data_IF_170146330734
#
_entry.id   IF_170146330734
#
_cell.length_a   1.000
_cell.length_b   1.000
_cell.length_c   1.000
_cell.angle_alpha   90.00
_cell.angle_beta   90.00
_cell.angle_gamma   90.00
#
_symmetry.space_group_name_H-M   'P 1'
#
loop_
_entity.id
_entity.type
_entity.pdbx_description
1 polymer ?
#
# COMPACT_ATOMS: atom_id res chain seq x y z
N UNK A 1 14.99 15.46 -15.28
CA UNK A 1 16.64 16.06 -14.67
C UNK A 1 17.60 15.07 -15.58
N UNK A 2 18.40 15.53 -16.54
CA UNK A 2 19.58 15.14 -17.26
C UNK A 2 20.33 14.05 -16.53
N UNK A 3 20.99 13.59 -15.88
CA UNK A 3 22.18 13.14 -14.96
C UNK A 3 23.09 13.37 -16.28
N UNK A 4 23.83 14.32 -15.64
CA UNK A 4 24.95 14.98 -16.21
C UNK A 4 26.48 13.75 -16.00
N UNK A 5 26.48 12.87 -16.68
CA UNK A 5 27.84 12.27 -16.53
C UNK A 5 28.66 12.32 -15.35
N UNK A 6 28.43 12.37 -14.41
CA UNK A 6 29.61 11.84 -13.35
C UNK A 6 30.32 10.70 -13.49
N UNK A 7 30.37 10.10 -14.56
CA UNK A 7 31.51 9.26 -14.95
C UNK A 7 33.28 9.66 -14.32
N UNK A 8 33.70 10.56 -13.37
CA UNK A 8 34.74 10.98 -12.60
C UNK A 8 34.75 10.28 -11.70
N UNK A 9 35.41 9.40 -11.51
CA UNK A 9 36.17 8.66 -10.14
C UNK A 9 36.49 9.69 -9.32
N UNK A 10 35.91 9.38 -7.79
CA UNK A 10 36.47 10.34 -6.23
C UNK A 10 38.06 10.07 -6.44
N UNK A 11 38.39 11.02 -6.61
CA UNK A 11 39.90 11.26 -6.43
C UNK A 11 40.50 11.74 -5.16
N UNK A 12 40.41 10.86 -3.74
CA UNK A 12 40.55 11.03 -2.59
C UNK A 12 41.81 11.06 -2.31
N UNK A 13 42.34 11.58 -1.37
CA UNK A 13 43.78 11.15 -0.68
C UNK A 13 43.14 10.73 0.51
N UNK A 14 42.81 10.13 1.27
CA UNK A 14 42.01 9.58 2.23
C UNK A 14 40.75 9.45 2.44
N UNK A 15 40.34 7.92 3.20
CA UNK A 15 38.90 7.36 3.37
C UNK A 15 37.81 8.52 3.79
N UNK A 16 38.18 9.47 4.81
CA UNK A 16 37.25 10.04 5.26
C UNK A 16 37.04 11.27 3.79
N UNK A 17 38.02 12.34 3.18
CA UNK A 17 37.98 13.06 2.09
C UNK A 17 37.01 11.97 0.89
N UNK A 18 37.15 10.32 0.94
CA UNK A 18 36.47 9.83 -0.28
C UNK A 18 34.90 9.53 0.33
N UNK A 19 34.39 9.46 1.63
CA UNK A 19 33.14 9.77 2.30
C UNK A 19 32.37 11.33 2.16
N UNK A 20 33.15 11.77 2.23
CA UNK A 20 32.83 13.08 2.06
C UNK A 20 32.25 13.67 0.75
N UNK A 21 33.01 13.13 -0.29
CA UNK A 21 32.82 13.32 -1.64
C UNK A 21 31.49 12.50 -2.20
N UNK A 22 31.43 11.00 -1.37
CA UNK A 22 30.56 10.21 -2.13
C UNK A 22 29.25 10.43 -1.28
N UNK A 23 29.42 11.03 -0.26
CA UNK A 23 28.16 11.99 0.20
C UNK A 23 27.65 12.96 -0.53
N UNK A 24 28.03 13.20 -1.04
CA UNK A 24 27.82 14.96 -1.88
C UNK A 24 27.00 13.96 -2.86
N UNK A 25 28.26 12.98 -3.55
CA UNK A 25 27.23 12.81 -4.98
C UNK A 25 26.13 11.89 -4.55
N UNK A 26 26.18 11.58 -3.83
CA UNK A 26 24.60 10.77 -3.20
C UNK A 26 23.73 11.50 -2.88
N UNK A 27 23.95 12.65 -2.68
CA UNK A 27 22.71 13.86 -2.00
C UNK A 27 22.42 14.52 -3.36
N UNK A 28 23.36 14.33 -4.46
CA UNK A 28 23.19 15.02 -5.67
C UNK A 28 22.24 13.76 -6.28
N UNK A 29 22.35 12.40 -6.10
CA UNK A 29 21.71 11.44 -6.73
C UNK A 29 20.51 11.24 -6.75
N UNK A 30 19.85 10.71 -5.13
CA UNK A 30 18.77 11.10 -4.59
C UNK A 30 17.89 12.81 -4.89
N UNK A 31 16.68 12.21 -5.76
CA UNK A 31 15.32 12.87 -6.08
C UNK A 31 14.05 12.52 -5.42
N UNK A 32 13.29 13.01 -5.33
CA UNK A 32 12.12 12.47 -5.02
C UNK A 32 11.49 11.16 -5.34
N UNK A 33 12.21 10.13 -4.89
CA UNK A 33 12.24 8.51 -5.66
C UNK A 33 11.87 7.38 -4.44
N UNK A 34 11.18 7.08 -4.93
CA UNK A 34 10.59 5.99 -4.08
C UNK A 34 12.00 4.70 -3.65
N UNK A 35 11.57 4.72 -2.02
CA UNK A 35 12.84 3.22 -1.48
C UNK A 35 13.41 2.67 -2.43
N UNK A 36 12.28 1.92 -3.17
CA UNK A 36 13.52 0.86 -3.92
C UNK A 36 14.06 1.28 -4.75
N UNK A 37 14.06 2.47 -5.55
CA UNK A 37 15.19 3.13 -6.46
C UNK A 37 16.02 3.76 -5.75
N UNK A 38 16.00 4.15 -4.49
CA UNK A 38 17.11 4.68 -3.75
C UNK A 38 18.25 3.46 -3.29
N UNK A 39 17.49 2.54 -2.93
CA UNK A 39 18.42 1.75 -2.67
C UNK A 39 18.92 0.81 -3.96
N UNK A 40 18.46 1.14 -4.96
CA UNK A 40 18.97 0.22 -6.12
C UNK A 40 19.99 1.73 -6.94
N UNK A 41 20.15 2.90 -6.57
CA UNK A 41 21.19 3.62 -6.97
C UNK A 41 22.06 3.54 -5.48
N UNK A 42 21.69 3.50 -4.69
CA UNK A 42 22.53 3.74 -2.91
C UNK A 42 23.46 2.19 -3.80
N UNK A 43 23.01 1.15 -3.55
CA UNK A 43 24.06 -0.38 -3.17
C UNK A 43 24.85 0.18 -4.67
N UNK A 44 24.31 0.33 -6.03
CA UNK A 44 25.24 0.46 -7.22
C UNK A 44 26.07 1.85 -6.55
N UNK A 45 26.04 2.88 -6.49
CA UNK A 45 26.84 3.79 -5.87
C UNK A 45 27.91 3.71 -5.18
N UNK A 46 27.77 2.68 -4.03
CA UNK A 46 28.48 2.60 -2.95
C UNK A 46 29.45 1.43 -3.30
N UNK A 47 28.95 0.19 -4.76
CA UNK A 47 29.59 -0.60 -4.90
C UNK A 47 30.16 -0.17 -5.71
N UNK A 48 30.36 0.47 -6.85
CA UNK A 48 31.04 1.09 -7.54
C UNK A 48 32.11 1.80 -7.13
N UNK A 49 31.84 3.01 -6.69
CA UNK A 49 32.79 3.52 -6.18
C UNK A 49 34.12 3.40 -5.55
N UNK A 50 33.35 2.38 -3.95
CA UNK A 50 34.41 1.59 -3.32
C UNK A 50 35.86 0.96 -3.57
N UNK A 51 34.81 0.08 -4.95
CA UNK A 51 36.04 -1.08 -5.54
C UNK A 51 36.84 0.01 -6.29
N UNK A 52 36.21 0.96 -7.34
CA UNK A 52 36.94 2.10 -7.90
C UNK A 52 38.31 3.03 -7.24
N UNK A 53 38.14 2.97 -5.57
CA UNK A 53 38.94 3.49 -4.65
C UNK A 53 40.59 2.96 -4.27
N UNK A 54 41.36 3.84 -4.53
CA UNK A 54 42.95 3.00 -4.84
C UNK A 54 43.20 2.14 -3.41
N UNK A 55 42.61 3.26 -2.57
CA UNK A 55 43.06 2.72 -1.06
C UNK A 55 42.36 1.14 -0.50
N UNK A 56 41.39 1.02 -1.12
CA UNK A 56 40.64 -0.39 -1.41
C UNK A 56 41.13 -1.29 -2.11
N UNK A 57 42.11 -1.14 -3.49
CA UNK A 57 42.10 -2.12 -4.06
C UNK A 57 42.75 -3.17 -3.67
N UNK A 58 43.19 -3.43 -2.43
CA UNK A 58 43.55 -5.02 -1.82
C UNK A 58 42.56 -5.23 -0.84
N UNK A 59 41.03 -4.55 -0.84
CA UNK A 59 40.47 -5.33 -0.14
C UNK A 59 38.91 -5.02 -0.42
N UNK A 60 38.74 -5.29 -1.87
CA UNK A 60 37.78 -5.37 -2.96
C UNK A 60 36.58 -5.72 -2.20
N UNK A 61 34.83 -5.03 -2.30
CA UNK A 61 34.06 -5.22 -1.75
C UNK A 61 33.29 -6.23 -2.94
N UNK A 62 32.78 -7.38 -2.60
CA UNK A 62 32.13 -8.46 -3.78
C UNK A 62 30.82 -8.43 -3.37
N UNK A 63 30.35 -8.45 -2.22
CA UNK A 63 28.82 -7.92 -2.39
C UNK A 63 28.02 -6.54 -1.57
N UNK A 64 27.54 -5.79 -1.91
CA UNK A 64 26.75 -4.37 -1.28
C UNK A 64 24.60 -4.58 -1.65
N UNK A 65 24.29 -4.18 -0.44
CA UNK A 65 22.81 -4.07 -0.88
C UNK A 65 21.96 -4.11 0.68
N UNK A 66 20.82 -4.42 0.07
CA UNK A 66 19.59 -4.27 1.42
C UNK A 66 18.76 -5.76 2.14
N UNK A 67 19.21 -5.47 3.27
CA UNK A 67 17.71 -6.17 3.39
C UNK A 67 17.09 -5.54 4.13
N UNK A 68 15.48 -5.34 4.01
CA UNK A 68 14.30 -4.81 4.69
C UNK A 68 13.22 -5.61 5.05
N UNK A 69 12.53 -5.58 6.14
CA UNK A 69 11.28 -5.60 6.49
C UNK A 69 9.85 -5.05 5.95
N UNK A 70 9.23 -5.32 4.71
CA UNK A 70 8.18 -4.87 3.35
C UNK A 70 7.27 -4.49 4.51
N UNK A 71 6.74 -5.31 6.14
CA UNK A 71 5.56 -4.99 6.76
C UNK A 71 6.40 -4.59 7.95
N UNK A 72 7.73 -4.05 8.21
CA UNK A 72 7.87 -2.86 9.62
C UNK A 72 7.34 -1.84 9.69
N UNK A 73 6.45 -1.56 8.63
CA UNK A 73 5.45 0.01 9.06
C UNK A 73 4.54 -0.46 9.52
N UNK A 74 3.80 -1.40 9.63
CA UNK A 74 2.61 -2.17 9.81
C UNK A 74 2.35 -3.19 11.22
N UNK A 75 1.87 -2.35 12.46
CA UNK A 75 1.64 -2.80 13.43
C UNK A 75 1.04 -4.09 13.61
N UNK A 76 0.16 -4.57 12.33
CA UNK A 76 -0.43 -5.76 12.59
C UNK A 76 0.35 -7.18 12.46
N UNK A 77 1.30 -7.34 12.59
CA UNK A 77 2.13 -8.69 12.14
C UNK A 77 3.03 -8.87 13.08
N UNK A 78 3.26 -9.38 13.99
CA UNK A 78 3.95 -9.74 14.88
C UNK A 78 4.81 -10.97 14.00
N UNK A 79 4.19 -11.43 12.69
CA UNK A 79 5.26 -12.78 11.83
C UNK A 79 6.07 -12.28 10.92
N UNK A 80 6.52 -11.18 10.64
CA UNK A 80 7.72 -11.22 10.14
C UNK A 80 8.60 -10.66 10.86
N UNK A 81 9.11 -11.70 11.45
CA UNK A 81 10.75 -11.01 12.18
C UNK A 81 11.47 -11.69 11.51
N UNK A 82 11.22 -11.26 9.29
CA UNK A 82 12.18 -11.70 8.43
C UNK A 82 12.38 -10.80 7.91
N UNK A 83 13.82 -10.31 7.54
CA UNK A 83 14.01 -9.63 6.35
C UNK A 83 14.17 -9.87 5.18
N UNK A 84 13.64 -9.22 4.19
CA UNK A 84 13.77 -9.99 2.50
C UNK A 84 14.86 -9.29 1.43
N UNK A 85 15.38 -9.78 0.86
CA UNK A 85 16.19 -9.44 -0.16
C UNK A 85 15.77 -8.21 -1.12
N UNK A 86 16.14 -6.68 -0.93
CA UNK A 86 16.24 -5.56 -1.43
C UNK A 86 17.28 -5.73 -2.39
N UNK A 87 17.14 -4.15 -3.02
CA UNK A 87 18.28 -4.38 -4.23
C UNK A 87 19.74 -4.83 -3.93
N UNK A 88 20.40 -5.12 -4.58
CA UNK A 88 21.89 -5.28 -4.35
C UNK A 88 23.00 -5.33 -5.09
N UNK A 89 24.40 -5.01 -5.25
CA UNK A 89 24.91 -5.21 -6.22
C UNK A 89 25.97 -6.37 -6.19
N UNK A 90 26.74 -7.41 -6.68
CA UNK A 90 27.40 -8.85 -6.55
C UNK A 90 26.50 -9.97 -6.74
N UNK A 91 26.94 -10.84 -5.99
CA UNK A 91 26.59 -12.87 -6.33
C UNK A 91 25.42 -12.26 -6.00
N UNK A 92 24.71 -13.63 -6.55
CA UNK A 92 22.87 -13.95 -5.65
C UNK A 92 22.90 -14.30 -4.06
N UNK A 93 22.53 -13.82 -3.93
CA UNK A 93 22.01 -13.83 -2.01
C UNK A 93 20.74 -14.62 -1.77
N UNK A 94 21.05 -14.86 -0.41
CA UNK A 94 20.16 -15.60 0.18
C UNK A 94 18.83 -14.48 -0.08
N UNK A 95 17.32 -15.13 -0.33
CA UNK A 95 16.30 -14.41 -0.08
C UNK A 95 15.93 -13.85 1.26
N UNK A 96 15.96 -14.65 2.24
CA UNK A 96 15.44 -14.29 3.54
C UNK A 96 16.38 -14.58 4.57
N UNK A 97 16.48 -13.47 5.41
CA UNK A 97 16.98 -13.32 7.23
C UNK A 97 16.28 -13.42 7.69
N UNK A 98 16.31 -14.35 9.23
CA UNK A 98 15.85 -14.61 10.10
C UNK A 98 16.54 -13.31 11.45
N UNK A 99 15.29 -12.58 11.86
CA UNK A 99 15.90 -11.61 12.78
C UNK A 99 16.95 -12.42 13.92
N UNK A 100 18.00 -12.06 14.25
CA UNK A 100 19.07 -12.17 15.17
C UNK A 100 19.75 -13.53 14.57
N UNK A 101 19.26 -13.65 13.30
CA UNK A 101 20.54 -14.72 12.93
C UNK A 101 21.34 -14.29 11.63
N UNK A 102 22.41 -14.71 11.63
CA UNK A 102 23.89 -14.38 10.94
C UNK A 102 24.26 -13.00 11.32
N UNK A 103 24.79 -12.14 10.68
CA UNK A 103 25.45 -10.49 10.76
C UNK A 103 24.12 -10.08 10.59
N UNK A 104 23.51 -10.01 9.55
CA UNK A 104 22.43 -8.97 9.32
C UNK A 104 21.38 -9.30 10.21
N UNK A 105 20.82 -10.08 11.12
CA UNK A 105 19.44 -10.51 11.45
C UNK A 105 20.29 -9.93 12.78
N UNK A 106 21.30 -10.04 13.21
CA UNK A 106 21.97 -9.62 14.94
C UNK A 106 21.58 -8.05 14.80
N UNK A 107 22.09 -7.45 13.72
CA UNK A 107 22.15 -5.97 13.34
C UNK A 107 21.08 -5.47 13.21
N UNK A 108 19.97 -6.09 12.95
CA UNK A 108 18.42 -5.78 12.94
C UNK A 108 18.23 -5.62 14.05
N UNK A 109 18.56 -6.94 14.99
CA UNK A 109 17.85 -6.66 16.17
C UNK A 109 18.53 -6.10 16.70
N UNK A 110 19.62 -5.73 17.11
CA UNK A 110 20.43 -4.88 18.26
C UNK A 110 20.15 -3.30 17.89
N UNK A 111 19.77 -3.00 16.68
CA UNK A 111 19.72 -1.75 16.02
C UNK A 111 21.03 -0.75 16.37
N UNK A 112 21.79 -1.48 15.94
CA UNK A 112 23.51 -1.36 16.18
C UNK A 112 24.42 -1.88 14.83
N UNK A 113 25.30 -0.59 14.60
CA UNK A 113 26.36 -1.44 13.19
C UNK A 113 27.27 -2.70 13.86
N UNK A 114 27.59 -3.28 13.08
CA UNK A 114 28.24 -4.55 13.17
C UNK A 114 29.53 -4.82 12.18
N UNK A 115 30.42 -4.37 12.85
CA UNK A 115 31.99 -4.22 12.12
C UNK A 115 32.26 -6.09 12.42
N UNK A 116 32.39 -6.98 11.30
CA UNK A 116 32.83 -8.72 11.32
C UNK A 116 34.47 -8.64 10.47
N UNK A 117 35.62 -8.79 11.39
CA UNK A 117 36.57 -8.73 10.25
C UNK A 117 36.97 -10.42 10.08
N UNK A 118 36.30 -11.34 10.69
CA UNK A 118 36.08 -12.61 10.21
C UNK A 118 34.59 -13.42 10.77
N UNK A 119 34.13 -13.22 9.36
CA UNK A 119 32.36 -14.06 9.05
C UNK A 119 32.22 -15.34 10.17
N UNK A 120 33.63 -16.02 9.89
CA UNK A 120 33.71 -17.60 10.41
C UNK A 120 33.83 -17.56 12.10
N UNK A 121 34.64 -16.57 12.40
CA UNK A 121 34.49 -16.54 13.51
C UNK A 121 33.16 -16.12 14.52
N UNK A 122 32.21 -15.56 13.62
CA UNK A 122 30.94 -14.92 14.06
C UNK A 122 29.89 -15.85 14.50
N UNK A 123 29.43 -15.82 15.81
CA UNK A 123 28.30 -17.12 16.51
C UNK A 123 27.33 -16.95 15.51
N UNK A 124 26.93 -18.32 14.80
CA UNK A 124 25.22 -18.16 13.87
C UNK A 124 25.64 -17.47 12.95
N UNK A 125 26.45 -17.49 12.05
CA UNK A 125 27.45 -17.13 10.64
C UNK A 125 26.25 -18.15 9.64
N UNK A 126 25.53 -17.39 8.57
CA UNK A 126 25.09 -18.32 7.67
C UNK A 126 25.69 -17.41 6.40
N UNK A 127 26.25 -18.29 5.69
CA UNK A 127 27.23 -17.80 4.44
C UNK A 127 26.49 -17.51 3.19
N UNK A 128 25.75 -16.51 2.58
CA UNK A 128 25.63 -16.08 1.22
C UNK A 128 26.29 -16.18 0.13
N UNK A 129 27.61 -15.99 0.51
CA UNK A 129 28.85 -16.01 -0.64
C UNK A 129 29.71 -16.72 0.38
N UNK A 130 30.01 -17.55 -0.64
CA UNK A 130 31.21 -18.65 -0.11
C UNK A 130 32.86 -17.86 0.30
N UNK A 131 33.18 -16.87 -0.87
CA UNK A 131 33.97 -15.83 -1.28
C UNK A 131 33.95 -14.63 -0.21
N UNK A 132 32.95 -14.23 1.03
CA UNK A 132 33.18 -13.62 1.49
C UNK A 132 33.74 -13.68 3.17
N UNK A 133 34.64 -12.97 3.53
CA UNK A 133 35.80 -13.27 4.93
C UNK A 133 35.13 -12.20 5.84
N UNK A 134 34.89 -10.95 5.66
CA UNK A 134 34.88 -9.96 6.39
C UNK A 134 33.42 -9.04 6.00
N UNK A 135 32.40 -8.68 7.06
CA UNK A 135 31.53 -8.10 6.51
C UNK A 135 31.02 -6.86 7.81
N UNK A 136 30.57 -5.83 7.05
CA UNK A 136 29.92 -4.46 7.50
C UNK A 136 28.12 -4.79 7.36
N UNK A 137 27.65 -4.18 8.63
CA UNK A 137 26.37 -4.41 8.43
C UNK A 137 25.88 -2.82 9.38
N UNK A 138 25.10 -1.78 8.43
CA UNK A 138 24.61 -0.78 8.95
C UNK A 138 22.95 -0.76 9.46
N UNK A 139 22.30 -0.86 10.19
CA UNK A 139 21.06 -0.89 10.76
C UNK A 139 20.21 0.59 9.89
N UNK A 140 19.28 0.18 9.34
CA UNK A 140 18.37 1.26 8.32
C UNK A 140 16.97 1.77 9.29
N UNK A 141 17.35 2.78 10.05
CA UNK A 141 16.42 3.07 11.06
C UNK A 141 15.49 4.35 10.74
N UNK A 142 14.42 4.41 10.91
CA UNK A 142 13.02 5.50 10.60
C UNK A 142 12.99 5.56 12.06
N UNK A 143 13.27 6.87 12.21
CA UNK A 143 12.34 7.35 13.52
C UNK A 143 12.54 6.32 15.12
N UNK A 144 13.68 5.65 14.86
CA UNK A 144 14.36 5.00 16.22
C UNK A 144 13.45 3.36 15.99
N UNK A 145 12.80 3.20 14.81
CA UNK A 145 12.45 1.74 14.62
C UNK A 145 13.26 0.96 13.42
N UNK A 146 13.85 -0.01 13.43
CA UNK A 146 14.77 -0.70 12.43
C UNK A 146 13.86 -1.16 11.56
N UNK A 147 13.96 -1.06 9.93
CA UNK A 147 13.17 -0.87 9.14
C UNK A 147 13.94 -2.78 7.81
N UNK A 148 14.92 -2.08 8.11
CA UNK A 148 15.93 -3.09 7.52
C UNK A 148 17.59 -2.97 7.76
N UNK A 149 18.81 -3.77 6.85
CA UNK A 149 20.23 -2.86 6.99
C UNK A 149 20.22 -2.98 5.83
N UNK A 150 21.67 -2.29 5.50
CA UNK A 150 22.64 -2.42 4.82
C UNK A 150 23.62 -2.90 4.60
N UNK A 151 24.11 -4.04 4.09
CA UNK A 151 25.16 -5.12 4.18
C UNK A 151 26.29 -4.85 2.82
N UNK A 152 27.38 -5.23 3.58
CA UNK A 152 28.53 -5.56 2.41
C UNK A 152 29.39 -6.51 3.19
N UNK A 153 29.79 -6.86 1.90
CA UNK A 153 30.84 -8.05 1.83
C UNK A 153 32.21 -7.81 1.51
N UNK A 154 33.21 -8.52 1.93
CA UNK A 154 34.68 -8.19 1.32
C UNK A 154 34.80 -9.86 1.23
N UNK A 155 35.95 -9.60 0.26
CA UNK A 155 36.40 -10.90 -0.03
C UNK A 155 38.20 -11.23 1.37
N UNK A 156 38.49 -10.35 1.71
CA UNK A 156 39.30 -10.27 2.66
C UNK A 156 39.13 -10.18 3.62
N UNK A 157 39.91 -10.98 4.70
CA UNK A 157 39.65 -10.54 6.55
C UNK A 157 39.95 -9.38 6.70
N UNK A 158 39.00 -8.38 7.74
CA UNK A 158 39.70 -7.28 7.79
C UNK A 158 39.23 -6.24 7.37
N UNK A 159 38.50 -6.51 5.93
CA UNK A 159 38.13 -5.49 5.02
C UNK A 159 37.84 -4.33 5.05
N UNK A 160 37.42 -4.00 6.05
CA UNK A 160 36.62 -3.17 6.65
C UNK A 160 37.06 -2.41 7.79
N UNK A 161 37.09 -0.96 8.17
CA UNK A 161 37.61 -0.19 9.28
C UNK A 161 36.88 0.95 9.91
N UNK A 162 37.12 1.43 11.15
CA UNK A 162 36.69 2.34 11.79
C UNK A 162 36.04 3.59 10.74
N UNK A 163 37.15 3.98 10.05
CA UNK A 163 36.83 5.02 9.11
C UNK A 163 35.55 4.45 8.09
N UNK A 164 35.60 3.44 7.62
CA UNK A 164 34.57 2.73 6.53
C UNK A 164 33.11 3.22 7.26
N UNK A 165 32.81 1.66 8.26
CA UNK A 165 31.93 2.14 9.51
C UNK A 165 31.78 3.96 9.52
N UNK A 166 31.69 4.23 9.99
CA UNK A 166 31.47 6.11 10.38
C UNK A 166 31.16 7.03 8.75
N UNK A 167 32.18 6.45 7.54
CA UNK A 167 31.81 7.21 6.26
C UNK A 167 30.14 6.28 6.15
N UNK A 168 30.03 5.06 6.28
CA UNK A 168 28.74 4.30 5.69
C UNK A 168 27.78 4.53 6.79
N UNK A 169 27.64 4.82 8.01
CA UNK A 169 26.30 5.09 8.68
C UNK A 169 26.03 6.54 8.64
N UNK A 170 27.26 7.33 7.99
CA UNK A 170 26.64 8.68 7.09
C UNK A 170 25.97 8.64 6.06
N UNK A 171 26.30 7.84 5.13
CA UNK A 171 25.73 7.62 4.03
C UNK A 171 24.23 6.81 4.29
N UNK A 172 23.80 5.89 5.02
CA UNK A 172 22.65 5.46 5.65
C UNK A 172 21.68 6.35 6.06
N UNK A 173 22.47 7.27 7.16
CA UNK A 173 21.59 8.59 7.49
C UNK A 173 21.21 9.13 6.34
N UNK A 174 21.88 9.85 5.12
CA UNK A 174 21.34 10.81 4.13
C UNK A 174 20.33 10.00 3.81
N UNK A 175 20.78 8.51 2.68
CA UNK A 175 19.87 7.70 2.51
C UNK A 175 18.50 7.74 2.81
N UNK A 176 18.42 7.53 4.05
CA UNK A 176 16.90 7.73 4.68
C UNK A 176 16.28 8.90 4.99
N UNK A 177 16.91 9.96 4.94
CA UNK A 177 16.68 11.74 4.85
C UNK A 177 16.39 11.91 3.26
N UNK A 178 17.09 11.30 2.61
CA UNK A 178 16.58 11.46 1.23
C UNK A 178 16.09 10.33 0.35
N UNK A 179 14.83 9.36 1.09
CA UNK A 179 14.34 8.52 0.50
C UNK A 179 12.88 9.19 1.22
N UNK A 180 11.83 9.06 0.39
CA UNK A 180 10.51 8.45 0.61
C UNK A 180 9.92 7.23 1.22
N UNK A 181 10.08 6.66 2.07
CA UNK A 181 10.02 5.50 3.17
C UNK A 181 8.38 4.91 2.67
N UNK A 182 7.48 5.37 1.76
CA UNK A 182 5.73 4.70 1.59
C UNK A 182 5.71 3.61 1.61
N UNK A 183 5.94 2.70 2.20
CA UNK A 183 5.43 1.08 2.31
C UNK A 183 3.63 1.50 2.72
N UNK A 184 3.82 1.74 3.48
CA UNK A 184 1.79 2.20 3.43
C UNK A 184 1.83 3.63 3.72
N UNK A 185 0.65 3.83 3.69
CA UNK A 185 -0.47 5.13 3.77
C UNK A 185 0.52 6.11 4.80
N UNK A 186 0.55 7.21 4.41
CA UNK A 186 0.72 8.43 5.12
C UNK A 186 0.01 9.05 6.40
N UNK A 187 -1.04 8.23 6.84
CA UNK A 187 -1.91 7.74 7.69
C UNK A 187 -1.43 7.16 8.69
N UNK A 188 -0.76 7.95 9.93
CA UNK A 188 -0.42 7.11 11.06
C UNK A 188 -1.84 6.19 11.91
N UNK A 189 -1.47 4.49 12.09
CA UNK A 189 -2.56 3.63 12.11
C UNK A 189 -2.81 4.27 13.47
N UNK A 190 -2.38 4.71 15.01
CA UNK A 190 -2.36 5.37 15.86
C UNK A 190 -3.54 6.10 15.53
N UNK A 191 -3.03 7.53 14.56
CA UNK A 191 -4.22 8.46 14.69
C UNK A 191 -5.45 7.75 14.12
N UNK A 192 -5.34 7.08 13.46
CA UNK A 192 -6.50 6.67 12.53
C UNK A 192 -7.64 5.88 13.67
N UNK A 193 -6.95 4.79 14.48
CA UNK A 193 -7.06 4.05 15.73
C UNK A 193 -7.75 5.13 17.02
N UNK A 194 -7.47 6.07 17.12
CA UNK A 194 -7.87 7.22 18.00
C UNK A 194 -8.83 8.01 17.66
N UNK A 195 -9.16 8.34 16.02
CA UNK A 195 -10.25 9.23 15.67
C UNK A 195 -11.34 8.04 15.39
N UNK A 196 -11.30 6.49 14.98
CA UNK A 196 -11.96 5.70 15.17
C UNK A 196 -12.95 5.60 16.47
N UNK A 197 -12.02 5.46 17.60
CA UNK A 197 -12.19 5.37 18.98
C UNK A 197 -13.33 6.61 19.48
N UNK A 198 -13.10 8.29 18.80
CA UNK A 198 -13.91 8.81 19.59
C UNK A 198 -15.30 9.09 18.61
N UNK A 199 -15.00 8.41 17.71
CA UNK A 199 -16.63 8.14 16.37
C UNK A 199 -17.26 7.27 17.49
N UNK A 200 -16.70 6.41 17.50
CA UNK A 200 -17.56 5.07 18.14
C UNK A 200 -18.22 5.40 19.77
N UNK A 201 -17.38 6.17 20.83
CA UNK A 201 -17.37 6.75 21.92
C UNK A 201 -18.66 7.54 21.46
N UNK A 202 -18.92 9.38 20.42
CA UNK A 202 -19.57 9.63 20.36
C UNK A 202 -21.13 9.14 19.84
N UNK A 203 -20.96 8.32 19.31
CA UNK A 203 -22.27 7.00 18.79
C UNK A 203 -22.81 6.56 19.55
N UNK A 204 -21.86 5.97 20.59
CA UNK A 204 -22.53 5.70 22.04
C UNK A 204 -22.97 6.34 22.99
N UNK A 205 -22.75 7.40 23.35
CA UNK A 205 -23.30 8.47 24.37
C UNK A 205 -24.45 9.07 23.71
N UNK A 206 -25.36 8.78 22.15
CA UNK A 206 -26.42 9.24 21.48
C UNK A 206 -26.97 7.94 20.83
N UNK A 207 -26.87 7.22 21.67
CA UNK A 207 -27.48 6.17 20.64
C UNK A 207 -28.96 6.24 19.68
N UNK A 208 -28.63 6.29 18.83
CA UNK A 208 -29.87 6.44 17.84
C UNK A 208 -30.85 5.24 17.35
N UNK A 209 -32.01 5.29 17.18
CA UNK A 209 -32.94 4.09 16.49
C UNK A 209 -32.32 3.51 15.51
N UNK A 210 -31.71 3.85 14.93
CA UNK A 210 -31.15 3.47 13.33
C UNK A 210 -29.34 2.74 13.66
N UNK A 211 -28.24 2.15 12.85
CA UNK A 211 -27.20 2.08 12.56
C UNK A 211 -26.86 3.20 11.73
N UNK A 212 -26.01 3.46 11.90
CA UNK A 212 -25.03 4.56 11.87
C UNK A 212 -24.21 4.29 11.26
N UNK A 213 -24.04 4.72 9.72
CA UNK A 213 -22.61 4.61 8.57
C UNK A 213 -21.58 5.45 9.22
N UNK A 214 -20.49 4.74 8.97
CA UNK A 214 -19.11 5.12 8.81
C UNK A 214 -18.80 5.86 7.20
N UNK A 215 -18.75 7.06 7.30
CA UNK A 215 -18.31 7.40 5.88
C UNK A 215 -16.93 7.71 6.08
N UNK A 216 -15.78 7.75 4.35
CA UNK A 216 -14.84 8.29 4.69
C UNK A 216 -14.96 9.53 3.67
N UNK A 217 -14.88 10.80 3.87
CA UNK A 217 -14.78 11.59 3.04
C UNK A 217 -13.51 12.39 2.63
N UNK A 218 -13.08 12.51 1.65
CA UNK A 218 -11.80 12.64 0.96
C UNK A 218 -11.91 14.45 0.06
N UNK A 219 -10.90 15.28 0.62
CA UNK A 219 -11.06 16.33 -0.59
C UNK A 219 -9.40 16.37 -1.17
N UNK A 220 -10.20 16.18 -2.68
CA UNK A 220 -8.77 16.60 -3.69
C UNK A 220 -8.10 17.72 -3.62
N UNK A 221 -7.15 18.07 -3.84
CA UNK A 221 -5.95 19.27 -4.43
C UNK A 221 -5.43 19.21 -5.91
N UNK A 222 -5.69 19.81 -6.67
CA UNK A 222 -5.08 20.48 -8.02
C UNK A 222 -5.20 19.03 -8.88
N UNK A 223 -6.05 18.88 -9.18
CA UNK A 223 -6.75 18.23 -9.87
C UNK A 223 -7.85 19.00 -10.50
N UNK A 224 -7.95 19.11 -12.10
CA UNK A 224 -9.03 19.20 -12.89
C UNK A 224 -9.99 18.45 -13.44
N UNK A 225 -11.00 18.34 -13.17
CA UNK A 225 -11.92 17.71 -13.52
C UNK A 225 -12.44 17.38 -15.16
N UNK A 226 -12.33 18.17 -15.73
CA UNK A 226 -12.26 18.89 -17.11
C UNK A 226 -10.71 18.04 -17.97
N UNK A 227 -9.64 18.46 -17.30
CA UNK A 227 -8.21 18.40 -17.82
C UNK A 227 -8.08 16.88 -17.83
N UNK A 228 -8.14 16.63 -16.54
CA UNK A 228 -7.80 14.99 -15.75
C UNK A 228 -8.31 14.20 -15.93
N UNK A 229 -8.31 12.97 -16.15
CA UNK A 229 -8.66 11.92 -16.73
C UNK A 229 -9.15 11.11 -15.52
N UNK A 230 -10.76 11.31 -15.58
CA UNK A 230 -11.71 11.18 -14.75
C UNK A 230 -11.49 9.73 -14.02
N UNK A 231 -11.25 8.90 -12.71
CA UNK A 231 -11.07 7.56 -12.39
C UNK A 231 -12.11 7.30 -11.77
N UNK A 232 -12.20 5.87 -11.77
CA UNK A 232 -13.69 4.90 -11.59
C UNK A 232 -13.12 3.20 -10.96
N UNK A 233 -12.90 3.38 -9.95
CA UNK A 233 -12.52 2.37 -9.82
C UNK A 233 -13.02 1.57 -8.44
N UNK A 234 -13.17 0.46 -8.72
CA UNK A 234 -13.96 -0.09 -7.15
C UNK A 234 -13.18 -1.39 -6.50
N UNK A 235 -13.16 -1.07 -4.90
CA UNK A 235 -12.25 -2.11 -4.13
C UNK A 235 -13.05 -2.86 -3.61
N UNK A 236 -13.17 -4.30 -3.25
CA UNK A 236 -13.55 -5.02 -2.21
C UNK A 236 -13.15 -5.04 -1.23
N UNK A 237 -14.09 -4.39 -0.10
CA UNK A 237 -13.57 -4.45 1.78
C UNK A 237 -13.78 -5.67 2.55
N UNK A 238 -12.83 -5.73 3.04
CA UNK A 238 -12.76 -7.19 4.01
C UNK A 238 -13.86 -7.09 4.98
N UNK A 239 -14.89 -6.57 5.29
CA UNK A 239 -15.58 -6.30 5.88
C UNK A 239 -16.97 -6.04 5.43
N UNK A 240 -18.04 -5.80 5.62
CA UNK A 240 -19.06 -5.95 5.28
C UNK A 240 -19.55 -4.36 5.76
N UNK A 241 -19.65 -2.67 4.80
CA UNK A 241 -19.93 -1.81 5.70
C UNK A 241 -21.22 -1.51 5.80
N UNK A 242 -22.16 -1.50 4.64
CA UNK A 242 -23.74 -1.63 4.62
C UNK A 242 -24.25 -2.71 4.59
N UNK A 243 -24.83 -3.30 5.97
CA UNK A 243 -25.56 -5.13 6.09
C UNK A 243 -26.72 -4.95 4.86
N UNK A 244 -27.92 -3.32 5.03
CA UNK A 244 -29.11 -3.59 5.14
C UNK A 244 -29.02 -2.77 3.35
N UNK A 245 -27.68 -2.73 2.53
CA UNK A 245 -27.95 -2.62 1.17
C UNK A 245 -29.17 -3.66 0.60
N UNK A 246 -29.77 -2.58 -0.19
CA UNK A 246 -30.95 -3.64 -1.04
C UNK A 246 -30.51 -4.08 -2.03
N UNK A 247 -29.79 -5.43 -2.56
CA UNK A 247 -29.74 -5.68 -3.67
C UNK A 247 -30.63 -6.45 -4.46
N UNK A 248 -30.85 -6.08 -5.63
CA UNK A 248 -31.90 -6.85 -6.28
C UNK A 248 -31.75 -7.61 -7.62
N UNK A 249 -32.27 -8.94 -7.62
CA UNK A 249 -31.90 -10.10 -8.83
C UNK A 249 -32.66 -9.52 -10.46
N UNK A 250 -31.93 -9.51 -11.21
CA UNK A 250 -32.87 -9.45 -12.71
C UNK A 250 -32.91 -11.36 -13.34
N UNK A 251 -33.30 -11.80 -13.05
CA UNK A 251 -33.07 -13.02 -12.93
C UNK A 251 -34.18 -13.98 -13.55
N UNK A 252 -33.95 -15.47 -14.78
CA UNK A 252 -34.74 -15.84 -14.79
C UNK A 252 -35.83 -16.83 -13.63
N UNK A 253 -36.72 -17.59 -13.85
CA UNK A 253 -37.30 -18.15 -13.25
C UNK A 253 -36.57 -19.24 -12.10
N UNK A 254 -35.51 -19.77 -13.14
CA UNK A 254 -34.62 -20.91 -11.81
C UNK A 254 -33.60 -19.95 -11.15
N UNK A 255 -33.53 -18.66 -11.18
CA UNK A 255 -32.31 -17.89 -10.22
C UNK A 255 -33.55 -17.31 -9.30
N UNK A 256 -34.52 -16.84 -9.71
CA UNK A 256 -35.99 -16.11 -8.95
C UNK A 256 -36.23 -16.86 -7.75
N UNK A 257 -35.87 -18.50 -8.09
CA UNK A 257 -36.69 -19.33 -6.99
C UNK A 257 -35.57 -19.32 -5.79
N UNK A 258 -34.40 -19.50 -6.17
CA UNK A 258 -33.24 -18.93 -5.39
C UNK A 258 -33.08 -18.09 -4.63
N UNK A 259 -33.45 -17.12 -5.45
CA UNK A 259 -33.31 -15.79 -4.69
C UNK A 259 -34.56 -15.54 -4.11
N UNK A 260 -35.49 -16.12 -4.02
CA UNK A 260 -36.78 -15.53 -3.36
C UNK A 260 -36.45 -16.51 -2.11
N UNK A 261 -35.85 -17.82 -1.68
CA UNK A 261 -35.71 -18.72 -0.98
C UNK A 261 -34.82 -17.61 0.29
N UNK A 262 -33.54 -16.71 -0.42
CA UNK A 262 -32.81 -15.85 -0.02
C UNK A 262 -33.22 -14.65 0.82
N UNK A 263 -34.60 -14.26 0.21
CA UNK A 263 -35.45 -13.14 0.74
C UNK A 263 -34.76 -11.93 -0.57
N UNK A 264 -33.75 -12.29 -0.95
CA UNK A 264 -33.51 -11.04 -2.38
C UNK A 264 -34.63 -10.36 -3.30
N UNK A 265 -35.29 -9.96 -3.38
CA UNK A 265 -36.22 -8.87 -4.38
C UNK A 265 -35.79 -9.20 -5.75
N UNK A 266 -36.41 -10.03 -6.61
CA UNK A 266 -36.16 -10.67 -8.13
C UNK A 266 -37.07 -9.62 -9.12
N UNK A 267 -36.97 -9.59 -9.83
CA UNK A 267 -37.57 -8.65 -10.91
C UNK A 267 -37.19 -9.94 -12.40
N UNK A 268 -38.26 -10.34 -12.19
CA UNK A 268 -38.20 -11.65 -13.84
C UNK A 268 -38.57 -10.59 -15.30
N UNK A 269 -38.09 -11.21 -16.48
CA UNK A 269 -37.82 -10.66 -17.88
C UNK A 269 -39.37 -10.09 -18.11
N UNK A 270 -40.00 -10.75 -17.72
CA UNK A 270 -41.79 -9.96 -18.08
C UNK A 270 -41.87 -8.74 -16.91
N UNK A 271 -41.40 -8.55 -16.17
CA UNK A 271 -41.76 -7.54 -15.40
C UNK A 271 -41.09 -6.21 -16.09
N UNK A 272 -39.76 -6.53 -16.28
CA UNK A 272 -38.83 -5.74 -17.14
C UNK A 272 -39.06 -5.65 -18.65
N UNK A 273 -40.24 -6.02 -19.13
CA UNK A 273 -40.63 -6.04 -20.92
C UNK A 273 -41.97 -4.89 -20.10
N UNK A 274 -42.45 -4.83 -19.05
CA UNK A 274 -43.42 -4.18 -18.94
C UNK A 274 -43.05 -2.39 -18.83
N UNK A 275 -41.62 -2.39 -18.24
CA UNK A 275 -40.96 -1.40 -18.24
C UNK A 275 -40.74 -0.24 -19.28
N UNK A 276 -40.86 -1.25 -20.71
CA UNK A 276 -40.61 -1.13 -21.73
C UNK A 276 -40.11 0.44 -22.47
N UNK A 277 -38.78 0.98 -22.24
CA UNK A 277 -38.31 2.02 -21.91
C UNK A 277 -38.57 3.59 -21.26
N UNK A 278 -39.77 3.19 -20.68
CA UNK A 278 -40.22 4.11 -20.05
C UNK A 278 -39.56 5.05 -18.72
N UNK A 279 -39.18 5.80 -19.38
CA UNK A 279 -38.08 6.95 -18.60
C UNK A 279 -38.59 6.75 -16.97
N UNK A 280 -39.71 7.19 -16.41
CA UNK A 280 -40.31 7.33 -15.19
C UNK A 280 -40.50 6.28 -14.69
N UNK A 281 -40.30 5.01 -14.88
CA UNK A 281 -40.64 4.05 -14.43
C UNK A 281 -39.34 3.60 -14.11
N UNK A 282 -38.45 3.15 -15.51
CA UNK A 282 -37.03 2.76 -15.14
C UNK A 282 -36.20 3.60 -14.11
N UNK A 283 -36.55 4.93 -13.95
CA UNK A 283 -36.03 5.68 -12.81
C UNK A 283 -36.56 5.16 -11.57
N UNK A 284 -37.87 5.42 -11.48
CA UNK A 284 -38.43 4.71 -9.95
C UNK A 284 -37.16 3.37 -9.38
N UNK A 285 -37.41 2.02 -10.61
CA UNK A 285 -36.72 1.04 -9.97
C UNK A 285 -35.13 1.27 -9.86
N UNK A 286 -34.60 2.44 -10.68
CA UNK A 286 -33.30 2.57 -9.84
C UNK A 286 -32.96 3.30 -8.47
N UNK A 287 -34.38 3.99 -8.12
CA UNK A 287 -34.00 4.12 -7.03
C UNK A 287 -34.62 3.59 -5.69
N UNK A 288 -35.38 2.06 -6.17
CA UNK A 288 -35.60 1.14 -4.91
C UNK A 288 -34.77 0.01 -4.86
N UNK A 289 -33.44 0.16 -5.61
CA UNK A 289 -32.30 -0.94 -5.13
C UNK A 289 -31.33 0.21 -5.52
N UNK A 290 -30.22 -0.51 -4.32
CA UNK A 290 -29.13 -0.01 -4.63
C UNK A 290 -28.10 -0.13 -5.47
N UNK A 291 -28.19 -1.53 -5.77
CA UNK A 291 -27.14 -2.48 -6.65
C UNK A 291 -27.84 -3.80 -7.26
N UNK A 292 -27.74 -3.83 -8.67
CA UNK A 292 -28.21 -5.13 -9.11
C UNK A 292 -27.31 -6.07 -9.71
N UNK A 293 -28.05 -7.16 -9.52
CA UNK A 293 -27.36 -8.66 -10.12
C UNK A 293 -28.03 -8.83 -11.32
N UNK A 294 -27.74 -9.87 -12.35
CA UNK A 294 -28.46 -10.26 -13.43
C UNK A 294 -27.61 -11.43 -14.00
N UNK A 295 -28.70 -12.45 -14.17
CA UNK A 295 -28.23 -13.79 -14.83
C UNK A 295 -27.50 -13.46 -16.74
N UNK A 296 -26.77 -14.16 -16.62
CA UNK A 296 -25.90 -13.94 -17.97
C UNK A 296 -26.87 -14.23 -19.36
N UNK A 297 -28.01 -14.81 -19.00
CA UNK A 297 -29.07 -14.79 -19.84
C UNK A 297 -29.88 -13.39 -20.23
N UNK A 298 -29.46 -12.23 -19.43
CA UNK A 298 -30.19 -11.47 -19.15
C UNK A 298 -29.65 -10.01 -19.15
N UNK A 299 -28.04 -9.90 -18.85
CA UNK A 299 -27.34 -8.66 -19.33
C UNK A 299 -27.10 -8.07 -20.70
N UNK A 300 -26.85 -9.09 -21.81
CA UNK A 300 -27.05 -8.67 -22.87
C UNK A 300 -28.55 -7.95 -23.60
N UNK A 301 -29.99 -8.34 -23.12
CA UNK A 301 -31.19 -8.08 -23.15
C UNK A 301 -31.81 -6.48 -22.43
N UNK A 302 -30.59 -6.50 -21.47
CA UNK A 302 -31.09 -5.18 -20.49
C UNK A 302 -30.97 -3.90 -21.22
N UNK A 303 -29.59 -3.42 -22.00
CA UNK A 303 -29.92 -2.83 -22.45
C UNK A 303 -30.75 -1.96 -23.79
N UNK A 304 -31.43 -2.86 -23.94
CA UNK A 304 -32.85 -3.24 -25.18
C UNK A 304 -33.76 -2.98 -24.35
N UNK A 305 -33.94 -3.40 -23.09
CA UNK A 305 -35.46 -3.51 -22.47
C UNK A 305 -35.53 -1.85 -21.50
N UNK A 306 -34.55 -1.90 -20.99
CA UNK A 306 -34.48 -0.37 -20.03
C UNK A 306 -34.20 0.55 -20.54
N UNK A 307 -33.42 0.39 -21.91
CA UNK A 307 -32.94 1.97 -22.30
C UNK A 307 -31.59 2.30 -21.56
N UNK A 308 -30.85 3.47 -21.92
CA UNK A 308 -29.61 4.12 -20.93
C UNK A 308 -29.80 4.47 -19.61
N UNK A 309 -31.09 4.31 -19.25
CA UNK A 309 -31.52 4.63 -17.81
C UNK A 309 -30.55 4.13 -16.26
N UNK A 310 -30.58 2.65 -16.45
CA UNK A 310 -29.64 2.05 -15.17
C UNK A 310 -28.15 3.07 -15.62
N UNK A 311 -27.65 2.53 -16.91
CA UNK A 311 -26.51 3.26 -17.12
C UNK A 311 -26.45 4.49 -16.94
N UNK A 312 -26.84 5.55 -16.98
CA UNK A 312 -27.09 6.81 -16.38
C UNK A 312 -27.06 6.85 -15.13
N UNK A 313 -27.95 6.33 -14.28
CA UNK A 313 -27.99 6.04 -12.66
C UNK A 313 -26.62 5.33 -11.81
N UNK A 314 -25.77 5.31 -12.95
CA UNK A 314 -24.68 4.27 -12.80
C UNK A 314 -24.41 3.00 -11.54
N UNK A 315 -25.86 2.81 -11.95
CA UNK A 315 -26.23 1.08 -11.11
C UNK A 315 -26.26 -0.27 -12.05
N UNK A 316 -25.29 -0.42 -13.07
CA UNK A 316 -25.73 -1.28 -14.09
C UNK A 316 -25.30 -2.62 -13.45
N UNK A 317 -26.15 -3.59 -13.65
CA UNK A 317 -25.90 -5.05 -13.06
C UNK A 317 -24.76 -5.61 -13.23
N UNK A 318 -24.44 -6.36 -12.23
CA UNK A 318 -23.15 -7.43 -12.25
C UNK A 318 -23.34 -9.06 -13.15
N UNK A 319 -22.94 -9.37 -13.58
CA UNK A 319 -23.38 -10.63 -14.07
C UNK A 319 -23.29 -11.88 -13.25
N UNK A 320 -23.79 -12.62 -12.77
CA UNK A 320 -24.12 -13.75 -12.38
C UNK A 320 -24.26 -15.33 -13.38
N UNK A 321 -23.29 -16.23 -12.50
CA UNK A 321 -23.74 -17.24 -13.61
C UNK A 321 -24.86 -18.50 -12.33
N UNK A 322 -25.37 -19.60 -13.13
CA UNK A 322 -26.54 -20.25 -12.24
C UNK A 322 -25.83 -21.30 -11.37
N UNK A 323 -24.14 -20.97 -11.67
CA UNK A 323 -23.52 -22.06 -10.61
C UNK A 323 -22.77 -21.14 -9.50
N UNK A 324 -23.25 -19.75 -9.22
CA UNK A 324 -22.85 -18.96 -8.33
C UNK A 324 -23.59 -19.04 -7.19
N UNK A 325 -23.07 -18.79 -6.10
CA UNK A 325 -23.71 -18.62 -5.22
C UNK A 325 -23.97 -16.96 -5.07
N UNK A 326 -25.53 -16.79 -4.87
CA UNK A 326 -26.24 -15.55 -5.15
C UNK A 326 -26.12 -14.80 -3.69
N UNK A 327 -25.65 -15.34 -2.46
CA UNK A 327 -25.31 -15.10 -1.06
C UNK A 327 -24.08 -14.44 -1.06
N UNK A 328 -23.13 -15.25 -1.43
CA UNK A 328 -22.06 -14.67 -1.55
C UNK A 328 -21.75 -13.79 -2.32
N UNK A 329 -22.48 -13.87 -3.58
CA UNK A 329 -22.40 -12.90 -4.62
C UNK A 329 -22.85 -11.32 -3.98
N UNK A 330 -24.14 -11.03 -3.51
CA UNK A 330 -24.77 -10.35 -2.47
C UNK A 330 -23.76 -9.45 -1.64
N UNK A 331 -22.91 -10.41 -0.81
CA UNK A 331 -22.59 -10.28 0.53
C UNK A 331 -20.69 -9.35 -0.40
N UNK A 332 -20.56 -10.02 -1.99
CA UNK A 332 -19.59 -9.38 -2.29
C UNK A 332 -19.95 -7.88 -2.95
N UNK A 333 -21.02 -7.65 -3.05
CA UNK A 333 -21.41 -6.58 -3.77
C UNK A 333 -21.29 -5.35 -2.23
N UNK A 334 -21.90 -6.27 -1.51
CA UNK A 334 -22.02 -5.18 -0.24
C UNK A 334 -20.77 -5.01 0.25
N UNK A 335 -19.65 -5.62 0.51
CA UNK A 335 -18.79 -5.17 0.51
C UNK A 335 -17.87 -3.91 -0.45
N UNK A 336 -18.16 -4.04 -1.83
CA UNK A 336 -17.35 -3.27 -2.64
C UNK A 336 -17.68 -1.57 -2.39
N UNK A 337 -17.00 -0.94 -2.66
CA UNK A 337 -17.13 0.42 -2.49
C UNK A 337 -16.47 0.63 -4.04
N UNK A 338 -17.09 2.22 -4.22
CA UNK A 338 -16.40 2.28 -5.58
C UNK A 338 -16.59 4.00 -5.57
N UNK A 339 -14.85 3.89 -6.15
CA UNK A 339 -14.30 5.35 -6.01
C UNK A 339 -14.76 6.05 -7.51
N UNK A 340 -15.59 6.80 -7.67
CA UNK A 340 -16.16 7.55 -8.61
C UNK A 340 -15.74 8.96 -8.73
N UNK A 341 -14.89 9.50 -9.42
CA UNK A 341 -14.69 10.95 -9.62
C UNK A 341 -15.51 11.42 -10.42
N UNK A 342 -16.60 12.35 -10.17
CA UNK A 342 -17.96 13.43 -11.27
C UNK A 342 -16.79 14.69 -11.14
N UNK A 343 -17.72 15.82 -11.32
CA UNK A 343 -17.32 16.59 -11.24
C UNK A 343 -17.01 17.13 -10.53
N UNK A 344 -16.83 17.01 -8.93
CA UNK A 344 -16.43 17.60 -7.80
C UNK A 344 -15.09 16.84 -7.36
N UNK A 345 -14.41 17.88 -6.53
CA UNK A 345 -13.57 17.00 -5.98
C UNK A 345 -13.22 16.49 -4.24
N UNK A 346 -14.60 16.54 -3.92
CA UNK A 346 -14.97 15.81 -2.61
C UNK A 346 -15.70 14.45 -2.80
N UNK A 347 -14.99 13.53 -2.38
CA UNK A 347 -15.64 12.21 -3.17
C UNK A 347 -16.31 11.54 -1.36
N UNK A 348 -17.55 10.75 -1.13
CA UNK A 348 -17.32 9.95 0.18
C UNK A 348 -17.81 8.75 -0.06
N UNK A 349 -17.72 7.71 0.59
CA UNK A 349 -17.47 6.41 0.48
C UNK A 349 -17.78 5.81 1.86
N UNK A 350 -18.76 4.73 1.59
CA UNK A 350 -18.86 4.39 3.45
C UNK A 350 -18.27 3.10 3.43
N UNK A 351 -17.51 2.77 4.66
CA UNK A 351 -16.22 2.20 4.67
C UNK A 351 -16.70 1.01 6.21
N UNK A 352 -18.06 1.56 7.22
CA UNK A 352 -17.92 0.66 8.11
C UNK A 352 -19.61 0.90 8.47
N UNK A 353 -20.04 0.89 9.62
CA UNK A 353 -20.82 0.78 10.60
C UNK A 353 -20.70 1.04 12.37
N UNK A 354 -21.35 1.59 12.82
CA UNK A 354 -20.94 1.53 14.34
C UNK A 354 -21.24 0.39 14.92
N UNK A 355 -21.95 -0.66 14.48
CA UNK A 355 -21.84 -2.10 14.78
C UNK A 355 -20.46 -2.84 14.74
N UNK A 356 -19.56 -2.37 14.27
CA UNK A 356 -18.19 -3.14 13.76
C UNK A 356 -17.73 -2.66 14.53
N UNK A 357 -16.62 -3.80 15.01
CA UNK A 357 -15.47 -3.30 15.92
C UNK A 357 -14.34 -2.29 15.61
N UNK A 358 -13.36 -1.92 16.22
CA UNK A 358 -12.60 -0.53 15.73
C UNK A 358 -11.45 -1.34 15.06
N UNK A 359 -10.93 -2.69 14.75
CA UNK A 359 -9.79 -3.10 14.29
C UNK A 359 -10.37 -3.37 12.82
N UNK A 360 -11.91 -3.62 12.65
CA UNK A 360 -12.72 -3.91 11.27
C UNK A 360 -12.67 -2.77 10.80
N UNK A 361 -12.98 -1.39 11.49
CA UNK A 361 -13.60 0.07 10.59
C UNK A 361 -11.91 0.19 10.33
N UNK A 362 -10.65 0.17 10.92
CA UNK A 362 -9.67 0.07 10.50
C UNK A 362 -9.04 -0.50 9.60
N UNK A 363 -9.24 -1.58 9.51
CA UNK A 363 -9.19 -2.58 7.95
C UNK A 363 -9.19 -1.99 7.18
N UNK A 364 -10.93 -1.57 7.05
CA UNK A 364 -11.15 -0.89 5.99
C UNK A 364 -11.24 0.71 5.68
N UNK A 365 -10.84 1.65 6.36
CA UNK A 365 -10.22 2.87 6.30
C UNK A 365 -8.65 2.48 5.35
N UNK A 366 -8.27 2.06 6.12
CA UNK A 366 -6.49 1.48 5.40
C UNK A 366 -6.43 1.10 4.17
N UNK A 367 -7.62 -0.05 3.87
CA UNK A 367 -7.37 -0.57 2.34
C UNK A 367 -8.47 0.53 1.39
N UNK A 368 -9.41 1.22 1.90
CA UNK A 368 -9.92 2.88 1.18
C UNK A 368 -8.68 3.34 0.90
N UNK A 369 -8.02 3.72 1.28
CA UNK A 369 -7.27 5.62 1.84
C UNK A 369 -6.51 4.58 0.40
N UNK A 370 -5.47 3.67 0.67
CA UNK A 370 -4.56 2.59 -0.38
C UNK A 370 -5.04 2.58 -1.65
N UNK A 371 -6.29 2.19 -1.67
CA UNK A 371 -6.69 2.22 -2.58
C UNK A 371 -6.78 2.98 -3.55
N UNK A 372 -7.31 4.16 -3.07
CA UNK A 372 -7.93 5.57 -3.71
C UNK A 372 -6.74 6.34 -4.01
N UNK A 373 -5.41 6.27 -3.19
CA UNK A 373 -4.11 6.95 -3.45
C UNK A 373 -3.47 5.83 -4.92
N UNK A 374 -3.55 5.36 -4.91
CA UNK A 374 -3.34 3.92 -6.18
C UNK A 374 -4.32 4.77 -7.40
N UNK A 375 -5.18 5.51 -7.34
CA UNK A 375 -5.77 5.36 -8.60
C UNK A 375 -5.87 7.02 -8.84
N UNK A 376 -5.02 8.18 -7.85
CA UNK A 376 -4.86 9.05 -8.23
C UNK A 376 -2.82 9.11 -9.29
N UNK A 377 -2.84 10.01 -10.08
CA UNK A 377 -2.05 9.91 -11.09
C UNK A 377 -0.31 10.45 -9.94
N UNK A 378 -0.39 11.73 -8.69
CA UNK A 378 -0.03 12.19 -8.30
C UNK A 378 0.20 11.60 -6.83
N UNK A 379 -0.74 10.25 -6.51
CA UNK A 379 -0.91 9.47 -5.38
C UNK A 379 -0.88 11.00 -4.01
N UNK A 380 -0.33 10.76 -3.18
CA UNK A 380 -0.87 12.04 -1.69
C UNK A 380 -0.54 13.40 -2.45
N UNK A 381 -0.45 13.79 -3.18
CA UNK A 381 0.29 15.17 -3.24
C UNK A 381 -1.06 15.77 -3.71
N UNK A 382 -2.12 14.64 -4.40
CA UNK A 382 -3.94 14.91 -4.96
C UNK A 382 -4.85 15.45 -3.96
N UNK A 383 -4.23 14.56 -2.43
CA UNK A 383 -4.87 14.53 -1.46
C UNK A 383 -4.71 15.60 -0.75
N UNK A 384 -6.07 16.65 -0.27
CA UNK A 384 -5.55 18.11 0.28
C UNK A 384 -6.20 17.55 2.10
N UNK A 385 -7.08 16.59 1.53
CA UNK A 385 -7.84 16.42 3.33
C UNK A 385 -8.73 15.08 3.28
N UNK A 386 -8.62 14.50 4.57
CA UNK A 386 -9.10 12.90 4.99
C UNK A 386 -9.86 13.26 6.66
N UNK A 387 -11.66 13.02 6.09
CA UNK A 387 -12.32 13.00 7.21
C UNK A 387 -12.90 11.66 7.23
N UNK A 388 -13.33 11.14 8.58
CA UNK A 388 -14.23 10.03 9.18
C UNK A 388 -15.23 10.38 9.77
N UNK A 389 -16.25 10.20 9.35
CA UNK A 389 -17.51 11.25 10.20
C UNK A 389 -18.78 9.64 10.25
N UNK A 390 -19.34 9.51 11.13
CA UNK A 390 -20.57 9.06 11.33
C UNK A 390 -21.75 10.02 10.65
N UNK A 391 -22.99 9.20 10.01
CA UNK A 391 -24.37 9.87 9.66
C UNK A 391 -24.42 10.92 10.37
N UNK A 392 -24.51 11.01 11.91
CA UNK A 392 -25.22 12.32 11.90
C UNK A 392 -24.12 12.46 13.20
N UNK A 393 -22.84 12.06 13.49
CA UNK A 393 -21.77 12.53 13.88
C UNK A 393 -20.52 13.47 13.59
N UNK A 394 -20.05 14.05 14.44
CA UNK A 394 -19.17 15.26 14.11
C UNK A 394 -17.90 14.24 13.34
N UNK A 395 -17.26 15.40 11.83
CA UNK A 395 -16.21 15.06 11.10
C UNK A 395 -14.80 15.05 12.13
N UNK A 396 -14.36 13.58 12.26
CA UNK A 396 -12.97 13.47 12.62
C UNK A 396 -11.83 13.85 11.27
N UNK A 397 -10.68 14.38 11.66
CA UNK A 397 -9.69 14.71 10.25
C UNK A 397 -8.61 14.24 10.53
N UNK A 398 -8.80 13.06 9.58
CA UNK A 398 -7.22 11.98 9.30
C UNK A 398 -6.19 12.86 8.47
N UNK A 399 -5.92 12.97 8.01
CA UNK A 399 -5.22 14.00 6.83
C UNK A 399 -5.81 15.14 6.73
#
# INVERSE_FOLDING_TARGET
MVLNNTHSTIAASSKKEFYNELAIKMEALFTDGNCITNMANFSALVYYELNSFELRKNHPVNWAGFYYNPKAQSELVESSKTLVLGPFQGRVACTFVRNGAGVCGTTFKNQKSTLVPDVHKFPGHIACDASSLSELVIPVLIHGKPIGVFDMDCSELDGFDQDDLEGLERLVEIFVKSTEWDFGSKIQVSSVRESVQVLLKESGEKKRKFTETVELQIGLKNYDPQRDKRFSGTVRLPYIPRPQMSVWLLGDAHDADKAKNLGIPVQTVEDLKKLNKNKKLVKKLAASADAFLASESLIKQIPRLLGPGLHKAGKFPTPVTHNDDLAAKADELRSTIKFQLKKVLCLAVAIGNVGMTEDEILSNIMLAVNFLVSLLKKRWQNVKSLYIKSTMGKPQRLY
#
